data_IF_700516293117
#
_entry.id   IF_700516293117
#
_cell.length_a   1.000
_cell.length_b   1.000
_cell.length_c   1.000
_cell.angle_alpha   90.00
_cell.angle_beta   90.00
_cell.angle_gamma   90.00
#
_symmetry.space_group_name_H-M   'P 1'
#
loop_
_entity.id
_entity.type
_entity.pdbx_description
1 polymer ?
#
# COMPACT_ATOMS: atom_id res chain seq x y z
N UNK A 1 3.93 26.55 -2.73
CA UNK A 1 3.49 25.16 -2.71
C UNK A 1 4.22 24.20 -3.60
N UNK A 2 5.38 23.21 -2.48
CA UNK A 2 6.37 22.38 -3.26
C UNK A 2 5.26 21.35 -3.95
N UNK A 3 5.51 20.75 -5.17
CA UNK A 3 5.02 19.37 -5.65
C UNK A 3 5.01 18.53 -4.88
N UNK A 4 3.51 17.90 -4.56
CA UNK A 4 4.06 16.71 -3.35
C UNK A 4 5.07 15.25 -4.10
N UNK A 5 4.62 15.64 -5.56
CA UNK A 5 5.54 14.74 -6.28
C UNK A 5 7.10 14.84 -6.16
N UNK A 6 7.55 16.34 -6.10
CA UNK A 6 8.74 16.87 -6.25
C UNK A 6 9.53 15.91 -4.07
N UNK A 7 8.35 16.68 -3.34
CA UNK A 7 8.87 16.64 -2.24
C UNK A 7 9.11 14.75 -1.70
N UNK A 8 7.93 13.61 -2.22
CA UNK A 8 7.68 12.24 -1.90
C UNK A 8 9.04 11.86 -2.66
N UNK A 9 8.71 11.68 -3.92
CA UNK A 9 9.86 11.23 -5.11
C UNK A 9 10.99 11.48 -5.72
N UNK A 10 11.09 12.66 -5.52
CA UNK A 10 12.30 14.10 -5.91
C UNK A 10 12.33 14.57 -7.63
N UNK A 11 13.24 15.13 -8.07
CA UNK A 11 13.08 16.22 -8.70
C UNK A 11 12.94 15.19 -10.31
N UNK A 12 13.03 13.97 -10.32
CA UNK A 12 12.99 13.14 -11.40
C UNK A 12 11.68 13.08 -11.63
N UNK A 13 10.99 13.24 -10.87
CA UNK A 13 9.21 12.76 -10.52
C UNK A 13 8.34 13.80 -11.77
N UNK A 14 9.34 15.36 -11.43
CA UNK A 14 8.51 16.06 -12.26
C UNK A 14 8.44 16.26 -13.90
N UNK A 15 9.64 15.54 -14.38
CA UNK A 15 9.69 15.45 -15.80
C UNK A 15 8.06 14.15 -16.61
N UNK A 16 7.75 13.70 -15.12
CA UNK A 16 6.70 12.83 -15.82
C UNK A 16 5.33 13.02 -15.17
N UNK A 17 5.18 14.58 -14.55
CA UNK A 17 3.65 14.98 -14.39
C UNK A 17 2.66 15.06 -15.90
N UNK A 18 3.13 15.21 -17.06
CA UNK A 18 1.84 15.38 -18.33
C UNK A 18 1.24 13.74 -17.82
N UNK A 19 2.45 12.63 -18.09
CA UNK A 19 1.67 11.33 -18.29
C UNK A 19 0.97 10.70 -16.90
N UNK A 20 1.78 11.36 -15.72
CA UNK A 20 0.38 11.13 -14.75
C UNK A 20 -1.23 12.10 -14.35
N UNK A 21 -1.37 13.12 -14.62
CA UNK A 21 -2.17 13.95 -15.28
C UNK A 21 -3.28 13.21 -16.58
N UNK A 22 -2.29 12.40 -17.28
CA UNK A 22 -3.10 12.14 -18.47
C UNK A 22 -3.60 10.77 -17.59
N UNK A 23 -3.07 9.56 -16.82
CA UNK A 23 -3.41 8.81 -15.93
C UNK A 23 -5.21 9.24 -15.55
N UNK A 24 -4.66 10.36 -14.83
CA UNK A 24 -5.52 10.55 -14.10
C UNK A 24 -7.14 10.97 -14.43
N UNK A 25 -6.88 11.75 -15.17
CA UNK A 25 -7.95 12.06 -16.60
C UNK A 25 -8.65 10.80 -16.72
N UNK A 26 -7.52 10.05 -17.30
CA UNK A 26 -8.33 8.37 -18.38
C UNK A 26 -8.99 7.91 -16.91
N UNK A 27 -8.38 7.65 -15.84
CA UNK A 27 -9.09 7.07 -14.44
C UNK A 27 -10.40 7.79 -13.64
N UNK A 28 -10.49 9.03 -14.14
CA UNK A 28 -11.79 9.70 -13.93
C UNK A 28 -11.03 10.32 -12.17
N UNK A 29 -9.91 10.41 -11.77
CA UNK A 29 -9.31 11.15 -10.48
C UNK A 29 -9.00 12.96 -10.74
N UNK A 30 -10.17 13.20 -9.51
CA UNK A 30 -9.80 14.35 -9.92
C UNK A 30 -8.97 15.10 -9.18
N UNK A 31 -8.31 14.44 -7.76
CA UNK A 31 -7.38 14.95 -7.01
C UNK A 31 -6.03 14.35 -7.02
N UNK A 32 -4.74 15.01 -6.15
CA UNK A 32 -3.51 14.82 -6.06
C UNK A 32 -3.28 13.74 -5.25
N UNK A 33 -4.29 13.21 -4.47
CA UNK A 33 -3.80 12.22 -3.19
C UNK A 33 -3.36 10.86 -3.90
N UNK A 34 -3.59 10.43 -4.51
CA UNK A 34 -2.91 9.38 -5.39
C UNK A 34 -1.61 9.57 -6.56
N UNK A 35 -1.11 11.11 -6.32
CA UNK A 35 -0.16 10.62 -7.27
C UNK A 35 0.90 10.24 -7.11
N UNK A 36 1.70 10.12 -5.72
CA UNK A 36 2.45 8.69 -5.67
C UNK A 36 2.68 7.91 -5.98
N UNK A 37 1.27 7.13 -5.78
CA UNK A 37 0.18 5.76 -5.76
C UNK A 37 0.45 5.22 -7.43
N UNK A 38 -0.14 6.23 -7.80
CA UNK A 38 -0.51 5.86 -9.61
C UNK A 38 1.18 6.37 -10.01
N UNK A 39 2.27 6.78 -9.86
CA UNK A 39 3.68 7.50 -9.70
C UNK A 39 4.13 5.83 -9.80
N UNK A 40 4.17 5.24 -8.88
CA UNK A 40 4.81 3.95 -8.77
C UNK A 40 4.06 2.78 -9.83
N UNK A 41 2.90 2.85 -10.49
CA UNK A 41 2.47 1.92 -11.88
C UNK A 41 3.20 2.70 -12.95
N UNK A 42 3.38 3.52 -13.01
CA UNK A 42 4.06 4.63 -14.39
C UNK A 42 5.39 4.24 -14.42
N UNK A 43 6.21 4.47 -13.31
CA UNK A 43 7.55 4.21 -13.16
C UNK A 43 7.66 2.69 -14.33
N UNK A 44 6.75 1.29 -13.14
CA UNK A 44 7.43 0.57 -13.44
C UNK A 44 6.93 -0.40 -15.16
N UNK A 45 5.83 0.93 -15.39
CA UNK A 45 5.35 0.75 -17.01
C UNK A 45 6.46 1.37 -18.19
N UNK A 46 7.39 1.96 -17.37
CA UNK A 46 8.51 3.34 -18.30
C UNK A 46 7.83 4.20 -18.78
N UNK A 47 6.42 4.54 -17.89
CA UNK A 47 5.05 5.79 -18.02
C UNK A 47 4.64 5.25 -19.70
N UNK A 48 4.43 4.35 -19.79
CA UNK A 48 3.31 3.70 -20.79
C UNK A 48 1.92 4.21 -19.76
N UNK A 49 1.21 4.78 -20.28
CA UNK A 49 -0.31 5.49 -19.87
C UNK A 49 -1.30 3.97 -19.83
N UNK A 50 -1.41 3.73 -21.09
CA UNK A 50 -2.22 2.02 -21.35
C UNK A 50 -1.96 1.04 -20.52
N UNK A 51 -0.87 0.65 -20.89
CA UNK A 51 -0.25 -0.21 -19.99
C UNK A 51 -0.62 -0.08 -18.21
N UNK A 52 -0.21 0.90 -18.05
CA UNK A 52 -0.69 1.58 -16.41
C UNK A 52 -2.53 1.33 -16.00
N UNK A 53 -2.42 1.65 -16.94
CA UNK A 53 -4.64 1.27 -17.23
C UNK A 53 -5.00 -0.20 -17.10
N UNK A 54 -4.32 -0.66 -17.80
CA UNK A 54 -4.74 -2.28 -17.75
C UNK A 54 -3.70 -3.00 -16.38
N UNK A 55 -3.40 -2.36 -16.08
CA UNK A 55 -2.75 -2.98 -14.74
C UNK A 55 -3.27 -2.74 -13.56
N UNK A 56 -3.62 -1.61 -13.59
CA UNK A 56 -4.62 -0.38 -12.37
C UNK A 56 -5.94 -1.96 -12.69
N UNK A 57 -6.23 -1.61 -13.52
CA UNK A 57 -7.90 -2.34 -13.93
C UNK A 57 -7.87 -3.57 -13.29
N UNK A 58 -6.78 -4.55 -13.62
CA UNK A 58 -6.35 -5.46 -13.07
C UNK A 58 -5.95 -6.08 -11.79
N UNK A 59 -5.70 -4.62 -11.07
CA UNK A 59 -5.66 -4.53 -9.58
C UNK A 59 -6.45 -4.43 -9.18
N UNK A 60 -7.62 -3.34 -8.96
CA UNK A 60 -8.79 -3.14 -9.30
C UNK A 60 -9.84 -4.72 -8.80
N UNK A 61 -9.76 -5.33 -10.28
CA UNK A 61 -10.37 -6.52 -10.37
C UNK A 61 -9.44 -7.48 -8.96
N UNK A 62 -8.61 -7.82 -8.80
CA UNK A 62 -7.95 -8.99 -8.13
C UNK A 62 -8.84 -8.02 -6.42
N UNK A 63 -9.13 -6.54 -6.63
CA UNK A 63 -9.49 -6.13 -4.88
C UNK A 63 -10.66 -6.45 -4.77
N UNK A 64 -11.11 -7.13 -5.68
CA UNK A 64 -12.74 -7.35 -5.60
C UNK A 64 -12.93 -8.79 -5.69
N UNK A 65 -12.22 -9.51 -6.59
CA UNK A 65 -12.73 -10.62 -6.67
C UNK A 65 -11.76 -11.88 -5.77
N UNK A 66 -10.69 -10.79 -5.01
CA UNK A 66 -9.75 -11.99 -4.71
C UNK A 66 -9.80 -11.28 -2.67
N UNK A 67 -9.21 -10.08 -3.12
CA UNK A 67 -8.86 -9.55 -1.03
C UNK A 67 -10.60 -9.63 -0.92
N UNK A 68 -11.66 -9.13 -1.53
CA UNK A 68 -12.97 -9.06 -0.76
C UNK A 68 -13.88 -10.03 -0.68
N UNK A 69 -13.27 -11.75 -0.75
CA UNK A 69 -13.69 -12.89 -1.04
C UNK A 69 -12.83 -13.80 -0.51
N UNK A 70 -11.76 -13.59 0.18
CA UNK A 70 -10.75 -14.09 0.76
C UNK A 70 -11.31 -14.30 2.75
N UNK A 71 -12.04 -15.20 2.69
CA UNK A 71 -12.24 -15.52 3.99
C UNK A 71 -11.42 -15.58 5.08
N UNK A 72 -11.69 -14.65 6.59
CA UNK A 72 -11.26 -14.23 7.31
C UNK A 72 -11.22 -15.24 8.79
N UNK A 73 -11.16 -15.95 9.22
CA UNK A 73 -10.78 -16.75 10.30
C UNK A 73 -10.35 -15.81 11.51
N UNK A 74 -11.40 -16.47 12.79
CA UNK A 74 -11.11 -15.59 14.47
C UNK A 74 -9.79 -16.86 14.79
N UNK A 75 -8.72 -16.16 15.52
CA UNK A 75 -7.76 -17.23 17.04
C UNK A 75 -8.45 -18.85 17.39
N UNK A 76 -7.97 -19.47 16.89
CA UNK A 76 -8.34 -20.42 17.45
C UNK A 76 -9.38 -21.54 16.58
N UNK A 77 -9.70 -21.58 15.67
CA UNK A 77 -10.03 -21.94 14.33
C UNK A 77 -9.24 -22.86 13.74
N UNK A 78 -8.80 -23.79 13.78
CA UNK A 78 -7.53 -24.39 13.26
C UNK A 78 -8.21 -25.51 12.10
N UNK A 79 -9.59 -25.31 11.77
CA UNK A 79 -10.60 -25.76 10.90
C UNK A 79 -11.50 -24.87 10.17
N UNK A 80 -10.95 -24.23 8.73
CA UNK A 80 -11.83 -23.37 8.17
C UNK A 80 -12.53 -24.79 7.94
N UNK A 81 -14.30 -24.11 8.26
CA UNK A 81 -15.71 -24.65 7.60
C UNK A 81 -15.27 -25.51 5.95
N UNK A 82 -15.09 -26.65 5.87
CA UNK A 82 -14.94 -27.18 4.83
C UNK A 82 -13.81 -27.11 3.73
N UNK A 83 -12.22 -26.83 4.77
CA UNK A 83 -11.30 -27.08 4.18
C UNK A 83 -10.64 -25.95 2.98
N UNK A 84 -11.37 -25.15 3.22
CA UNK A 84 -10.85 -23.60 1.90
C UNK A 84 -9.74 -22.90 3.14
N UNK A 85 -8.50 -23.04 2.58
CA UNK A 85 -7.52 -21.86 2.42
C UNK A 85 -8.56 -20.18 3.33
N UNK A 86 -7.78 -20.11 4.56
CA UNK A 86 -8.22 -18.83 5.00
C UNK A 86 -7.04 -17.28 5.56
N UNK A 87 -6.96 -16.29 5.88
CA UNK A 87 -6.66 -15.50 6.42
C UNK A 87 -6.64 -15.81 8.23
N UNK A 88 -5.31 -16.77 8.84
CA UNK A 88 -5.27 -16.87 9.91
C UNK A 88 -4.71 -15.95 10.74
N UNK A 89 -5.20 -15.32 11.79
CA UNK A 89 -4.19 -14.72 12.52
C UNK A 89 -3.31 -15.42 13.24
N UNK A 90 -3.02 -16.86 13.46
CA UNK A 90 -2.20 -17.50 13.56
C UNK A 90 -1.33 -18.00 12.36
N UNK A 91 -1.56 -17.99 11.26
CA UNK A 91 -1.00 -17.64 10.41
C UNK A 91 0.13 -16.50 10.38
N UNK A 92 -0.48 -15.46 10.40
CA UNK A 92 0.16 -14.10 10.70
C UNK A 92 1.23 -13.77 11.78
N UNK A 93 0.25 -14.21 12.99
CA UNK A 93 1.01 -14.06 14.22
C UNK A 93 2.41 -15.08 14.67
N UNK A 94 2.82 -16.23 13.53
CA UNK A 94 3.75 -17.00 13.33
C UNK A 94 4.93 -15.56 13.15
N UNK A 95 4.84 -14.25 12.71
CA UNK A 95 5.64 -13.37 12.10
C UNK A 95 6.82 -13.34 11.19
N UNK A 96 6.77 -14.51 10.31
CA UNK A 96 7.22 -14.27 8.93
C UNK A 96 7.53 -13.35 8.23
N UNK A 97 6.65 -12.35 8.32
CA UNK A 97 6.94 -10.84 7.77
C UNK A 97 5.89 -10.09 9.14
N UNK A 98 6.73 -8.54 8.99
CA UNK A 98 6.28 -8.36 9.50
C UNK A 98 6.92 -6.43 9.18
N UNK A 99 6.19 -5.54 10.13
CA UNK A 99 6.94 -3.81 9.81
C UNK A 99 7.48 -3.85 10.83
N UNK A 100 8.81 -3.52 10.39
CA UNK A 100 10.04 -3.02 11.65
C UNK A 100 9.80 -1.44 11.56
N UNK A 101 9.47 -0.44 10.23
CA UNK A 101 9.83 0.59 10.24
C UNK A 101 9.50 1.48 8.95
N UNK A 102 10.31 2.14 9.00
CA UNK A 102 10.67 2.95 7.62
C UNK A 102 12.16 3.03 6.83
N UNK A 103 12.35 3.03 5.63
CA UNK A 103 13.72 3.11 5.70
C UNK A 103 13.96 4.58 5.93
N UNK A 104 15.23 5.18 5.00
CA UNK A 104 15.41 6.50 5.13
C UNK A 104 14.97 7.28 4.37
N UNK A 105 14.56 6.62 3.02
CA UNK A 105 13.36 7.18 2.10
C UNK A 105 11.66 7.29 2.59
N UNK A 106 11.40 7.55 3.87
CA UNK A 106 9.92 7.10 4.67
C UNK A 106 9.51 6.10 4.19
N UNK A 107 9.82 4.73 3.09
CA UNK A 107 9.64 3.74 2.43
C UNK A 107 9.13 2.72 3.84
N UNK A 108 7.88 2.07 3.71
CA UNK A 108 7.84 0.84 4.85
C UNK A 108 8.84 0.23 4.46
N UNK A 109 9.36 -0.62 5.46
CA UNK A 109 10.35 -1.87 5.76
C UNK A 109 8.98 -2.76 6.37
N UNK A 110 9.10 -4.01 5.06
CA UNK A 110 8.71 -5.31 5.52
C UNK A 110 10.00 -6.04 5.78
N UNK A 111 9.85 -6.55 7.38
CA UNK A 111 10.84 -7.83 7.37
C UNK A 111 10.35 -9.52 7.56
N UNK A 112 10.93 -9.84 6.31
CA UNK A 112 10.51 -11.28 6.15
C UNK A 112 11.85 -12.00 6.59
N UNK A 113 11.69 -12.88 8.25
CA UNK A 113 11.60 -13.82 8.43
C UNK A 113 12.26 -14.99 7.78
N UNK A 114 12.98 -15.62 7.48
CA UNK A 114 12.96 -17.13 6.44
C UNK A 114 12.69 -18.37 7.46
N UNK A 115 13.44 -18.17 8.51
CA UNK A 115 13.62 -19.53 9.41
C UNK A 115 12.29 -19.98 10.28
N UNK A 116 11.17 -18.63 10.36
CA UNK A 116 9.99 -18.72 11.16
C UNK A 116 9.05 -19.82 9.84
N UNK A 117 9.12 -19.42 8.21
CA UNK A 117 8.61 -20.07 7.50
C UNK A 117 8.64 -21.55 7.53
N UNK A 118 7.47 -22.50 6.78
CA UNK A 118 7.31 -23.74 6.59
C UNK A 118 7.58 -23.56 4.67
N UNK A 119 8.03 -25.19 4.56
CA UNK A 119 7.80 -25.48 3.53
C UNK A 119 6.87 -26.09 2.93
N UNK A 120 5.65 -26.21 3.95
CA UNK A 120 4.45 -27.08 4.16
C UNK A 120 3.33 -26.30 2.59
N UNK A 121 3.14 -27.40 1.42
CA UNK A 121 2.53 -27.09 -0.04
C UNK A 121 1.09 -26.75 0.46
N UNK A 122 0.37 -27.73 1.10
CA UNK A 122 -1.09 -27.29 1.56
C UNK A 122 -1.21 -25.63 2.02
N UNK A 123 -0.04 -25.19 2.65
CA UNK A 123 -0.28 -23.97 3.45
C UNK A 123 -0.36 -22.97 2.31
N UNK A 124 0.11 -23.16 1.24
CA UNK A 124 0.35 -21.94 -0.46
C UNK A 124 -0.81 -20.94 -0.07
N UNK A 125 -1.91 -21.67 -0.34
CA UNK A 125 -2.99 -20.84 -0.45
C UNK A 125 -3.22 -19.47 0.80
N UNK A 126 -3.39 -20.37 1.80
CA UNK A 126 -2.94 -19.67 3.22
C UNK A 126 -1.99 -18.45 3.07
N UNK A 127 -0.64 -18.33 2.75
CA UNK A 127 0.51 -17.63 2.89
C UNK A 127 0.26 -16.89 1.83
N UNK A 128 -0.20 -17.10 0.81
CA UNK A 128 -0.65 -15.96 -0.61
C UNK A 128 -1.93 -15.07 0.09
N UNK A 129 -2.68 -15.37 0.84
CA UNK A 129 -3.77 -14.22 1.36
C UNK A 129 -3.14 -13.80 2.51
N UNK A 130 -2.55 -14.39 3.02
CA UNK A 130 -1.69 -13.15 4.11
C UNK A 130 -0.77 -12.91 3.75
N UNK A 131 0.22 -12.93 2.41
CA UNK A 131 0.67 -12.16 1.86
C UNK A 131 0.26 -10.81 1.32
N UNK A 132 -0.76 -10.61 0.60
CA UNK A 132 -1.95 -9.95 0.00
C UNK A 132 -2.23 -9.13 1.40
N UNK A 133 -2.67 -9.42 2.53
CA UNK A 133 -3.69 -8.88 3.57
C UNK A 133 -2.19 -7.81 4.03
N UNK A 134 -1.00 -8.20 4.51
CA UNK A 134 -0.30 -7.12 4.78
C UNK A 134 0.20 -6.91 4.09
N UNK A 135 0.88 -7.07 2.37
CA UNK A 135 1.18 -5.94 1.70
C UNK A 135 -0.07 -5.00 1.21
N UNK A 136 -1.20 -4.95 1.48
CA UNK A 136 -2.44 -4.17 1.62
C UNK A 136 -2.10 -3.10 2.26
N UNK A 137 -2.21 -3.52 3.54
CA UNK A 137 -1.90 -2.78 4.88
C UNK A 137 -0.57 -1.91 5.16
N UNK A 138 0.77 -2.62 4.24
CA UNK A 138 2.23 -2.19 4.00
C UNK A 138 1.96 -1.03 2.44
N UNK A 139 1.09 -0.86 1.74
CA UNK A 139 1.28 -0.24 0.76
C UNK A 139 -0.19 0.78 0.70
N UNK A 140 -0.86 1.00 2.16
CA UNK A 140 -1.78 1.94 2.53
C UNK A 140 -0.84 3.43 2.30
N UNK A 141 -2.09 4.63 1.97
CA UNK A 141 -2.13 5.69 2.27
C UNK A 141 -1.86 6.30 3.45
N UNK A 142 -1.01 6.83 3.75
CA UNK A 142 -0.38 7.48 4.89
C UNK A 142 -0.44 9.20 4.73
N UNK A 143 -0.36 9.92 6.13
CA UNK A 143 -0.17 11.50 6.20
C UNK A 143 1.11 11.74 6.30
N UNK A 144 1.85 10.83 7.08
CA UNK A 144 3.57 11.17 6.82
C UNK A 144 4.60 10.87 5.89
N UNK A 145 3.70 10.33 5.11
CA UNK A 145 4.43 9.44 3.89
C UNK A 145 3.96 9.21 2.43
N UNK A 146 3.50 9.81 1.12
CA UNK A 146 2.28 9.46 0.19
C UNK A 146 2.92 7.86 -0.72
N UNK A 147 4.26 7.80 -0.61
CA UNK A 147 4.72 7.00 -1.38
C UNK A 147 4.07 5.63 -1.99
N UNK A 148 3.42 5.13 -0.98
CA UNK A 148 2.67 3.99 -0.96
C UNK A 148 3.65 2.73 -1.32
N UNK A 149 4.79 2.67 -1.27
CA UNK A 149 6.07 2.18 -1.76
C UNK A 149 6.69 1.38 -0.24
N UNK A 150 7.06 -0.09 -0.24
CA UNK A 150 7.82 -0.88 0.34
C UNK A 150 8.93 -1.07 0.00
N UNK A 151 9.96 -1.39 1.00
CA UNK A 151 11.17 -2.37 0.84
C UNK A 151 10.75 -3.69 1.44
N UNK A 152 11.76 -4.85 1.33
CA UNK A 152 11.54 -5.80 1.61
C UNK A 152 13.09 -6.32 2.00
N UNK A 153 13.01 -6.83 3.99
CA UNK A 153 14.38 -6.94 3.75
C UNK A 153 14.24 -8.57 4.35
N UNK A 154 14.65 -9.45 4.35
CA UNK A 154 14.27 -11.04 3.98
C UNK A 154 15.93 -11.42 4.80
N UNK A 155 15.79 -11.87 5.44
CA UNK A 155 16.62 -12.67 6.54
C UNK A 155 16.75 -14.01 6.32
N UNK A 156 17.60 -14.66 5.41
CA UNK A 156 17.80 -15.67 5.82
C UNK A 156 18.37 -16.98 6.28
N UNK A 157 19.21 -15.84 7.38
CA UNK A 157 20.03 -16.84 8.76
C UNK A 157 19.18 -17.64 8.98
N UNK A 158 19.81 -19.22 9.29
CA UNK A 158 19.40 -20.30 9.30
C UNK A 158 18.40 -20.89 9.23
N UNK A 159 18.01 -20.53 7.85
CA UNK A 159 16.97 -20.99 6.85
C UNK A 159 17.11 -21.87 6.27
N UNK A 160 16.35 -23.54 5.95
CA UNK A 160 16.67 -24.14 5.44
C UNK A 160 16.00 -24.57 3.90
N UNK A 161 16.68 -25.02 3.02
CA UNK A 161 15.89 -25.54 1.80
C UNK A 161 15.06 -26.30 1.76
N UNK A 162 15.38 -27.40 2.83
CA UNK A 162 14.18 -27.92 3.33
C UNK A 162 13.37 -28.24 4.27
N UNK A 163 13.19 -27.09 5.18
CA UNK A 163 11.93 -26.75 6.18
C UNK A 163 11.67 -25.38 6.12
N UNK A 164 12.31 -24.41 5.81
CA UNK A 164 11.48 -23.19 5.73
C UNK A 164 11.51 -22.07 4.14
N UNK A 165 12.22 -23.04 3.36
CA UNK A 165 12.44 -22.33 1.70
C UNK A 165 11.28 -23.11 1.17
N UNK A 166 10.38 -22.75 0.29
CA UNK A 166 9.42 -23.34 -0.76
C UNK A 166 10.05 -22.73 -2.17
N UNK A 167 11.02 -22.96 -2.57
CA UNK A 167 11.24 -22.16 -4.20
C UNK A 167 9.77 -21.71 -4.69
N UNK A 168 9.50 -22.57 -5.60
CA UNK A 168 8.36 -22.75 -6.22
C UNK A 168 7.20 -21.66 -5.52
N UNK A 169 6.66 -21.94 -4.10
CA UNK A 169 5.68 -20.32 -3.65
C UNK A 169 6.68 -19.41 -3.49
N UNK A 170 8.28 -19.05 -3.79
CA UNK A 170 8.76 -17.90 -4.32
C UNK A 170 8.78 -17.03 -5.15
N UNK A 171 8.73 -18.21 -6.17
CA UNK A 171 8.30 -17.98 -7.67
C UNK A 171 6.82 -17.68 -8.14
N UNK A 172 6.04 -17.86 -7.19
CA UNK A 172 4.29 -17.60 -7.39
C UNK A 172 4.16 -16.25 -6.73
N UNK A 173 4.85 -16.05 -5.74
CA UNK A 173 4.82 -14.53 -5.00
C UNK A 173 5.44 -13.49 -5.74
N UNK A 174 6.63 -13.71 -6.42
CA UNK A 174 7.22 -12.55 -7.17
C UNK A 174 6.23 -12.62 -8.33
N UNK A 175 5.34 -13.64 -9.50
CA UNK A 175 4.49 -13.88 -9.92
C UNK A 175 3.49 -12.67 -9.58
N UNK A 176 3.15 -12.45 -8.38
CA UNK A 176 1.80 -11.85 -7.60
C UNK A 176 2.20 -10.96 -7.31
N UNK A 177 3.44 -10.26 -7.20
CA UNK A 177 3.72 -8.77 -7.09
C UNK A 177 4.21 -7.89 -8.48
N UNK A 178 4.52 -8.86 -9.07
CA UNK A 178 4.69 -8.35 -11.11
C UNK A 178 2.85 -8.33 -11.52
N UNK A 179 2.20 -8.94 -11.10
CA UNK A 179 0.67 -8.92 -11.66
C UNK A 179 -0.15 -8.19 -10.60
N UNK A 180 -0.16 -7.49 -9.61
CA UNK A 180 -1.06 -7.03 -8.41
C UNK A 180 -0.37 -5.44 -8.09
N UNK A 181 1.27 -5.85 -7.64
CA UNK A 181 1.68 -4.70 -7.12
C UNK A 181 2.85 -4.33 -7.90
N UNK A 182 3.02 -4.13 -8.70
CA UNK A 182 3.96 -3.35 -9.97
C UNK A 182 4.05 -1.50 -9.38
N UNK A 183 5.55 -1.74 -9.04
CA UNK A 183 5.92 -0.63 -8.52
C UNK A 183 6.12 -0.60 -6.91
N UNK A 184 5.28 -0.96 -6.11
CA UNK A 184 4.84 -1.09 -5.06
C UNK A 184 5.58 -1.39 -4.09
N UNK A 185 6.42 -2.09 -4.53
CA UNK A 185 7.43 -3.34 -3.62
C UNK A 185 8.60 -2.89 -4.47
N UNK A 186 9.59 -1.94 -4.09
CA UNK A 186 10.41 -1.25 -4.43
C UNK A 186 11.57 -1.66 -4.68
N UNK A 187 11.98 -2.35 -3.45
CA UNK A 187 13.35 -2.87 -3.24
C UNK A 187 13.50 -4.06 -2.09
N UNK A 188 14.01 -5.32 -3.00
CA UNK A 188 14.18 -6.87 -1.85
C UNK A 188 15.12 -6.73 -1.38
N UNK A 189 15.81 -6.28 -0.31
CA UNK A 189 16.98 -6.52 0.00
C UNK A 189 17.32 -8.03 0.73
N UNK A 190 17.93 -8.71 0.65
CA UNK A 190 18.37 -10.39 0.83
C UNK A 190 19.61 -10.48 1.51
N UNK A 191 19.37 -10.49 3.17
CA UNK A 191 20.96 -10.95 3.80
C UNK A 191 21.07 -12.17 4.14
N UNK A 192 21.89 -12.32 5.08
CA UNK A 192 22.13 -13.67 5.51
C UNK A 192 22.02 -14.65 4.59
N UNK A 193 22.19 -14.92 3.29
CA UNK A 193 22.11 -16.14 2.69
C UNK A 193 23.66 -17.14 2.40
N UNK A 194 22.96 -18.44 2.95
CA UNK A 194 24.36 -19.45 3.12
C UNK A 194 24.72 -19.66 1.55
N UNK A 195 25.67 -19.91 1.07
CA UNK A 195 26.47 -20.21 0.24
C UNK A 195 25.60 -21.26 -0.71
N UNK A 196 25.29 -21.86 -0.26
CA UNK A 196 23.94 -23.15 -1.13
C UNK A 196 22.66 -22.40 -1.59
N UNK A 197 22.22 -21.52 -0.96
CA UNK A 197 20.91 -21.12 -1.05
C UNK A 197 21.54 -20.13 -2.33
N UNK A 198 22.81 -19.24 -1.81
CA UNK A 198 23.13 -18.08 -3.06
C UNK A 198 23.35 -18.93 -4.62
N UNK A 199 23.68 -20.25 -4.79
CA UNK A 199 23.73 -20.72 -5.92
C UNK A 199 22.49 -21.45 -6.44
N UNK A 200 21.36 -21.66 -5.98
CA UNK A 200 20.10 -22.14 -5.86
C UNK A 200 19.09 -20.84 -6.40
N UNK A 201 19.23 -19.78 -5.45
CA UNK A 201 18.71 -18.43 -5.60
C UNK A 201 18.85 -17.67 -7.14
N UNK A 202 20.12 -17.77 -7.43
CA UNK A 202 20.43 -17.04 -8.80
C UNK A 202 19.97 -17.60 -10.17
N UNK A 203 19.14 -18.96 -9.61
CA UNK A 203 18.89 -19.91 -11.08
C UNK A 203 17.43 -19.71 -10.63
N UNK A 204 16.89 -19.25 -9.76
CA UNK A 204 15.31 -18.86 -9.23
C UNK A 204 15.29 -17.58 -9.83
N UNK A 205 15.99 -16.28 -9.70
CA UNK A 205 16.41 -15.02 -10.21
C UNK A 205 16.57 -14.93 -11.42
N UNK A 206 16.70 -15.67 -12.30
CA UNK A 206 16.39 -15.26 -13.59
C UNK A 206 15.50 -15.87 -14.12
N UNK A 207 14.49 -16.71 -14.06
CA UNK A 207 13.06 -17.23 -13.97
C UNK A 207 12.23 -16.21 -13.80
N UNK A 208 12.35 -15.27 -12.72
CA UNK A 208 11.93 -14.06 -12.43
C UNK A 208 11.29 -12.90 -13.48
N UNK A 209 10.21 -12.76 -12.94
CA UNK A 209 9.51 -11.22 -14.12
C UNK A 209 10.76 -10.38 -14.10
N UNK A 210 10.99 -9.59 -15.23
CA UNK A 210 12.30 -8.78 -15.00
C UNK A 210 11.89 -7.22 -13.73
N UNK A 211 10.63 -6.99 -13.94
CA UNK A 211 9.99 -5.80 -12.90
C UNK A 211 10.45 -5.97 -11.76
N UNK A 212 10.58 -7.71 -11.19
CA UNK A 212 11.05 -8.23 -9.65
C UNK A 212 12.05 -7.99 -9.29
N UNK A 213 13.20 -9.08 -10.69
CA UNK A 213 14.27 -9.08 -10.22
C UNK A 213 15.51 -8.11 -10.51
N UNK A 214 15.18 -7.19 -10.78
CA UNK A 214 15.56 -6.08 -11.02
C UNK A 214 15.90 -5.22 -9.73
N UNK A 215 14.74 -5.94 -8.75
CA UNK A 215 14.31 -5.08 -7.67
C UNK A 215 15.46 -5.90 -6.29
N UNK A 216 15.84 -6.96 -6.70
CA UNK A 216 16.33 -7.91 -5.52
C UNK A 216 17.76 -7.58 -5.81
N UNK A 217 18.43 -7.42 -4.52
CA UNK A 217 19.66 -7.00 -3.85
C UNK A 217 20.06 -7.92 -2.70
N UNK A 218 21.14 -8.76 -3.74
CA UNK A 218 21.32 -9.64 -2.63
C UNK A 218 22.98 -9.01 -1.36
N UNK A 219 22.36 -9.21 -0.16
CA UNK A 219 23.68 -8.49 0.71
C UNK A 219 24.88 -9.03 1.10
N UNK A 220 25.78 -9.76 0.86
CA UNK A 220 27.39 -10.46 1.00
C UNK A 220 27.07 -9.89 2.26
N UNK A 221 27.95 -11.01 2.78
CA UNK A 221 28.49 -11.48 4.43
C UNK A 221 29.59 -10.23 4.95
N UNK A 222 30.17 -9.96 4.14
CA UNK A 222 31.37 -8.66 3.43
C UNK A 222 30.47 -7.26 3.72
N UNK A 223 29.45 -6.90 2.86
CA UNK A 223 28.76 -5.93 2.74
C UNK A 223 27.85 -5.67 4.27
N UNK A 224 27.14 -7.03 5.01
CA UNK A 224 26.87 -6.75 6.05
C UNK A 224 27.77 -6.58 7.59
N UNK A 225 29.54 -7.29 7.14
CA UNK A 225 29.88 -6.98 8.61
C UNK A 225 30.35 -5.40 8.23
N UNK A 226 30.28 -4.69 7.16
CA UNK A 226 30.43 -3.39 6.87
C UNK A 226 29.44 -2.27 6.81
N UNK A 227 28.15 -3.40 7.72
CA UNK A 227 27.16 -2.18 8.17
C UNK A 227 26.54 -1.74 6.72
N UNK A 228 26.62 -2.20 5.53
CA UNK A 228 25.96 -1.59 4.79
C UNK A 228 24.54 -1.44 4.30
N UNK A 229 23.57 -2.23 5.29
CA UNK A 229 22.21 -1.73 5.51
C UNK A 229 22.27 -0.41 6.39
N UNK A 230 23.06 0.20 7.57
CA UNK A 230 22.97 1.59 7.83
C UNK A 230 22.54 2.58 6.54
N UNK A 231 23.21 2.21 5.14
CA UNK A 231 23.34 3.26 4.02
C UNK A 231 21.59 3.59 3.95
N UNK A 232 20.74 2.15 4.47
CA UNK A 232 19.12 2.79 3.88
C UNK A 232 18.39 2.42 4.65
N UNK A 233 18.91 2.13 5.87
CA UNK A 233 18.04 2.14 6.93
C UNK A 233 18.73 2.79 8.36
N UNK A 234 17.96 3.35 9.25
CA UNK A 234 18.19 3.78 10.27
C UNK A 234 18.55 2.71 11.01
N UNK A 235 20.01 2.85 12.04
CA UNK A 235 20.09 2.26 12.86
C UNK A 235 18.96 1.58 13.99
N UNK A 236 17.89 2.61 14.32
CA UNK A 236 16.40 2.30 15.10
C UNK A 236 15.84 1.35 14.99
N UNK A 237 15.84 0.82 13.06
CA UNK A 237 14.88 0.40 12.59
C UNK A 237 15.16 -1.35 12.41
N UNK A 238 16.76 -1.37 12.15
CA UNK A 238 17.13 -2.64 11.24
C UNK A 238 16.85 -3.62 13.05
N UNK A 239 16.52 -4.89 12.91
CA UNK A 239 17.07 -5.61 14.50
C UNK A 239 18.52 -6.08 14.56
N UNK A 240 18.41 -5.78 15.96
CA UNK A 240 19.91 -6.12 16.76
C UNK A 240 20.42 -7.30 15.49
N UNK A 241 19.99 -8.35 15.49
CA UNK A 241 20.30 -9.50 14.69
C UNK A 241 21.08 -9.34 13.73
N UNK A 242 20.61 -8.12 13.03
CA UNK A 242 21.29 -7.61 11.40
C UNK A 242 21.80 -6.36 11.61
N UNK A 243 23.12 -5.86 12.98
CA UNK A 243 23.58 -4.95 13.22
C UNK A 243 22.80 -4.07 13.22
N UNK A 244 21.71 -3.34 14.23
CA UNK A 244 21.08 -2.39 14.56
C UNK A 244 20.41 -2.49 15.83
N UNK A 245 19.80 -1.52 16.14
CA UNK A 245 19.38 -1.27 17.48
C UNK A 245 17.92 -1.58 17.79
N UNK A 246 17.02 -2.38 16.83
CA UNK A 246 15.86 -2.43 17.02
C UNK A 246 15.96 -3.57 17.89
N UNK A 247 15.25 -3.44 18.96
CA UNK A 247 15.01 -5.18 19.97
C UNK A 247 13.29 -5.18 19.92
N UNK A 248 12.85 -5.66 18.89
CA UNK A 248 11.42 -5.54 18.93
C UNK A 248 10.61 -6.72 18.06
N UNK A 249 12.01 -7.62 17.77
CA UNK A 249 11.55 -8.77 17.02
C UNK A 249 10.76 -10.03 17.85
N UNK A 250 9.60 -9.68 18.67
CA UNK A 250 9.73 -10.56 19.62
C UNK A 250 8.52 -11.09 19.87
N UNK A 251 7.64 -12.33 20.34
CA UNK A 251 5.94 -13.04 20.03
C UNK A 251 5.53 -12.18 20.67
N UNK A 252 5.13 -10.83 21.22
CA UNK A 252 4.33 -9.96 21.06
C UNK A 252 3.70 -8.93 20.39
N UNK A 253 4.79 -8.55 19.98
CA UNK A 253 5.00 -7.40 18.93
C UNK A 253 4.37 -7.99 17.23
N UNK A 254 4.73 -8.95 17.09
CA UNK A 254 4.30 -9.75 15.54
C UNK A 254 2.85 -10.60 15.64
N UNK A 255 2.25 -10.34 16.79
CA UNK A 255 0.96 -10.58 17.14
C UNK A 255 0.27 -9.20 17.32
N UNK A 256 0.67 -8.63 17.92
CA UNK A 256 0.06 -6.90 17.43
C UNK A 256 0.00 -6.43 16.13
N UNK A 257 0.79 -7.32 16.00
CA UNK A 257 1.19 -6.80 14.24
C UNK A 257 0.14 -7.63 13.30
N UNK A 258 -0.17 -8.70 13.62
CA UNK A 258 -1.28 -9.66 13.33
C UNK A 258 -2.77 -8.98 13.46
N UNK A 259 -3.12 -8.60 14.69
CA UNK A 259 -4.17 -7.80 14.89
C UNK A 259 -4.58 -6.99 14.11
N UNK A 260 -3.42 -6.02 13.66
CA UNK A 260 -3.73 -4.57 13.28
C UNK A 260 -3.56 -4.90 11.68
N UNK A 261 -2.27 -5.60 10.94
CA UNK A 261 -3.43 -6.10 9.21
C UNK A 261 -4.70 -7.23 9.64
N UNK A 262 -5.19 -7.66 10.17
CA UNK A 262 -6.48 -8.38 10.36
C UNK A 262 -7.89 -7.26 10.99
N UNK A 263 -7.31 -6.16 11.52
CA UNK A 263 -8.40 -5.15 12.01
C UNK A 263 -8.37 -4.32 10.39
N UNK A 264 -7.24 -3.61 9.70
CA UNK A 264 -7.42 -3.05 8.57
C UNK A 264 -7.92 -4.12 6.84
N UNK A 265 -7.81 -4.81 7.01
CA UNK A 265 -8.14 -5.93 5.92
C UNK A 265 -9.78 -5.78 6.53
N UNK A 266 -10.08 -6.14 7.39
CA UNK A 266 -11.43 -6.13 7.99
C UNK A 266 -12.45 -5.29 7.19
N UNK A 267 -12.03 -3.87 7.42
CA UNK A 267 -12.63 -2.67 7.20
C UNK A 267 -12.01 -2.52 5.61
N UNK A 268 -11.35 -2.94 5.03
CA UNK A 268 -11.20 -2.85 3.42
C UNK A 268 -12.21 -4.21 2.98
N UNK A 269 -12.74 -5.17 3.42
CA UNK A 269 -13.39 -6.34 2.93
C UNK A 269 -15.05 -5.24 3.02
N UNK A 270 -15.10 -4.33 3.84
CA UNK A 270 -16.80 -4.04 4.07
C UNK A 270 -16.59 -2.99 3.51
N UNK A 271 -15.65 -2.15 3.15
CA UNK A 271 -15.22 -1.56 1.95
C UNK A 271 -15.62 -1.78 0.69
N UNK A 272 -15.19 -2.36 0.13
CA UNK A 272 -15.13 -3.13 -1.27
C UNK A 272 -16.25 -3.59 -1.75
N UNK A 273 -16.66 -4.89 -0.22
CA UNK A 273 -17.74 -5.85 -0.82
C UNK A 273 -19.40 -4.95 -0.43
N UNK A 274 -19.11 -4.25 0.63
CA UNK A 274 -20.62 -3.54 0.91
C UNK A 274 -21.07 -2.30 0.13
N UNK A 275 -19.83 -1.68 0.24
CA UNK A 275 -19.80 -0.11 -0.15
C UNK A 275 -19.32 0.00 -2.04
N UNK A 276 -18.62 -0.69 -2.37
CA UNK A 276 -18.20 -0.71 -3.42
C UNK A 276 -17.27 0.30 -4.08
N UNK A 277 -16.01 0.52 -3.32
CA UNK A 277 -15.28 1.12 -2.99
C UNK A 277 -14.10 0.86 -3.51
N UNK A 278 -13.24 1.06 -4.33
CA UNK A 278 -11.90 1.21 -4.27
C UNK A 278 -11.54 1.04 -2.85
N UNK A 279 -9.97 0.07 -2.76
CA UNK A 279 -9.11 -0.12 -1.67
C UNK A 279 -8.13 1.21 -1.27
N UNK A 280 -7.93 2.07 -2.13
CA UNK A 280 -7.24 3.65 -2.23
C UNK A 280 -8.65 4.76 -2.03
N UNK A 281 -9.51 4.73 -2.36
CA UNK A 281 -10.57 5.81 -2.19
C UNK A 281 -11.03 5.50 -0.36
N UNK A 282 -11.29 4.30 -0.05
CA UNK A 282 -11.23 4.04 1.39
C UNK A 282 -10.64 4.51 2.06
N UNK A 283 -9.13 4.09 1.99
CA UNK A 283 -8.02 5.02 2.36
C UNK A 283 -7.92 6.53 2.58
N UNK A 284 -8.69 6.82 1.72
CA UNK A 284 -8.35 8.62 1.63
C UNK A 284 -9.28 8.90 2.38
N UNK A 285 -10.80 8.13 2.41
CA UNK A 285 -11.47 8.54 3.25
C UNK A 285 -11.49 8.51 5.01
N UNK A 286 -10.90 6.89 5.03
CA UNK A 286 -10.25 6.77 6.66
C UNK A 286 -9.34 8.05 7.39
N UNK A 287 -8.34 8.31 6.45
CA UNK A 287 -7.75 9.65 6.67
C UNK A 287 -7.98 11.13 6.49
N UNK A 288 -9.40 11.45 5.85
CA UNK A 288 -9.55 12.20 6.28
C UNK A 288 -10.47 12.84 7.40
N UNK A 289 -11.10 11.28 7.96
CA UNK A 289 -11.75 11.20 8.85
C UNK A 289 -10.91 11.82 10.08
N UNK A 290 -9.80 10.73 10.15
CA UNK A 290 -9.01 11.12 11.05
C UNK A 290 -8.20 12.60 11.64
N UNK A 291 -8.38 12.72 10.42
CA UNK A 291 -7.77 14.30 10.29
C UNK A 291 -8.85 15.59 10.79
N UNK A 292 -10.26 15.35 10.55
CA UNK A 292 -11.14 15.94 11.53
C UNK A 292 -11.56 15.74 12.82
N UNK A 293 -11.00 15.00 13.44
CA UNK A 293 -10.73 14.52 14.68
C UNK A 293 -9.45 15.15 15.88
N UNK A 294 -8.50 15.35 14.95
CA UNK A 294 -6.99 15.60 15.45
C UNK A 294 -6.81 17.34 15.79
N UNK A 295 -7.88 18.04 15.20
CA UNK A 295 -8.05 19.77 15.26
C UNK A 295 -7.29 20.55 16.62
N UNK A 296 -6.91 19.43 17.50
CA UNK A 296 -6.99 20.26 18.62
C UNK A 296 -6.13 19.74 19.75
N UNK A 297 -4.72 19.82 19.34
CA UNK A 297 -3.72 20.05 20.60
C UNK A 297 -2.28 20.40 20.03
N UNK A 298 -1.56 21.44 20.20
CA UNK A 298 0.12 21.95 19.64
C UNK A 298 0.33 20.81 20.36
N UNK A 299 1.53 20.43 20.00
CA UNK A 299 2.74 19.77 20.41
C UNK A 299 4.04 20.42 19.61
N UNK A 300 4.80 21.21 20.21
CA UNK A 300 6.27 21.95 19.91
C UNK A 300 7.44 20.54 19.22
N UNK A 301 8.19 21.36 18.21
CA UNK A 301 9.28 20.81 17.70
C UNK A 301 9.94 19.91 18.59
N UNK A 302 10.77 18.61 18.09
CA UNK A 302 11.90 18.42 18.09
C UNK A 302 11.68 16.69 17.95
N UNK A 303 12.72 16.39 17.03
CA UNK A 303 12.99 15.09 16.33
C UNK A 303 12.17 13.92 15.79
N UNK A 304 12.67 13.98 14.73
CA UNK A 304 12.12 12.25 13.89
C UNK A 304 11.77 11.41 14.45
N UNK A 305 11.16 10.80 14.57
CA UNK A 305 10.30 9.67 14.19
C UNK A 305 8.64 9.20 13.69
N UNK A 306 8.39 8.80 12.39
CA UNK A 306 7.20 8.59 13.03
C UNK A 306 6.20 7.43 13.42
N UNK A 307 5.55 7.87 14.39
CA UNK A 307 4.26 7.31 15.55
C UNK A 307 4.06 5.65 14.28
N UNK A 308 4.54 4.80 14.45
CA UNK A 308 3.31 3.71 13.63
C UNK A 308 3.34 2.36 14.79
N UNK A 309 3.11 3.09 16.12
CA UNK A 309 2.92 1.85 16.66
C UNK A 309 2.01 2.63 17.93
N UNK A 310 1.52 3.27 18.00
CA UNK A 310 1.25 4.84 19.51
C UNK A 310 -0.57 4.01 19.89
N UNK A 311 -0.73 3.81 18.74
CA UNK A 311 -2.42 3.26 18.78
C UNK A 311 -3.01 2.16 19.90
N UNK A 312 -1.97 1.44 20.23
CA UNK A 312 -2.08 0.37 21.42
C UNK A 312 -1.73 0.74 22.91
N UNK A 313 -1.42 2.04 22.81
CA UNK A 313 -1.17 2.35 24.42
C UNK A 313 -1.82 3.16 25.08
N UNK A 314 -2.40 3.78 24.36
CA UNK A 314 -3.44 5.15 24.96
C UNK A 314 -4.36 4.58 25.57
N UNK A 315 -5.10 3.41 25.92
CA UNK A 315 -6.46 3.22 26.54
C UNK A 315 -6.17 2.49 27.83
N UNK A 316 -4.76 2.60 28.69
CA UNK A 316 -4.50 2.11 30.12
C UNK A 316 -4.23 2.81 31.12
N UNK A 317 -4.13 4.21 31.01
CA UNK A 317 -3.57 4.95 31.66
C UNK A 317 -4.31 6.33 32.30
N UNK A 318 -5.73 6.28 32.49
CA UNK A 318 -6.80 7.36 33.42
C UNK A 318 -6.86 6.65 34.64
N UNK A 319 -6.04 6.75 35.61
CA UNK A 319 -6.06 6.63 37.20
C UNK A 319 -5.09 6.66 37.79
N UNK A 320 -4.60 7.94 38.27
CA UNK A 320 -3.87 8.40 39.28
C UNK A 320 -3.20 9.91 39.18
N UNK A 321 -4.30 10.93 39.74
CA UNK A 321 -3.95 12.43 39.69
C UNK A 321 -2.54 12.30 40.82
N UNK A 322 -1.72 13.45 40.57
CA UNK A 322 -1.06 14.02 42.11
C UNK A 322 -0.59 14.70 41.86
N UNK A 323 -1.09 16.50 42.30
CA UNK A 323 -0.87 17.54 42.60
C UNK A 323 0.50 17.86 42.95
N UNK A 324 1.00 19.07 42.37
CA UNK A 324 1.86 19.67 43.40
C UNK A 324 3.47 20.91 42.45
N UNK A 325 3.14 21.95 42.73
CA UNK A 325 3.06 23.35 42.55
C UNK A 325 4.39 24.06 42.14
N UNK A 326 4.68 24.91 40.95
CA UNK A 326 5.28 26.49 40.88
C UNK A 326 5.52 27.26 42.08
N UNK A 327 6.77 27.68 42.54
CA UNK A 327 7.50 28.80 42.52
C UNK A 327 8.35 28.72 43.43
N UNK A 328 9.52 29.51 43.04
CA UNK A 328 10.31 30.66 43.55
C UNK A 328 11.44 31.69 42.61
N UNK A 329 11.19 32.97 42.24
CA UNK A 329 12.43 33.85 42.13
C UNK A 329 12.96 33.93 43.30
N UNK A 330 14.55 34.05 43.09
CA UNK A 330 15.60 34.61 43.93
C UNK A 330 16.25 35.56 42.91
N UNK A 331 15.76 37.12 42.95
CA UNK A 331 16.48 37.80 43.89
C UNK A 331 18.11 37.21 43.49
N UNK A 332 19.32 38.12 43.52
CA UNK A 332 19.35 39.49 43.82
C UNK A 332 20.93 39.10 44.41
N UNK A 333 21.89 39.58 43.70
CA UNK A 333 23.00 40.47 44.28
C UNK A 333 24.40 40.27 43.01
N UNK A 334 25.55 40.81 43.24
CA UNK A 334 25.59 42.50 42.55
C UNK A 334 26.73 42.20 41.57
N UNK A 335 27.04 43.54 40.81
CA UNK A 335 27.97 44.34 40.13
C UNK A 335 27.93 45.55 39.63
N UNK A 336 27.59 46.71 40.62
CA UNK A 336 27.68 48.24 40.41
C UNK A 336 28.96 48.24 39.90
N UNK A 337 29.22 49.03 38.86
CA UNK A 337 29.87 49.72 38.32
C UNK A 337 29.51 50.84 37.51
N UNK A 338 29.87 52.14 37.66
CA UNK A 338 29.36 53.27 37.39
C UNK A 338 29.29 53.09 35.59
N UNK A 339 28.45 53.68 35.05
CA UNK A 339 27.94 53.62 33.66
C UNK A 339 27.38 55.19 33.20
N UNK A 340 28.13 55.56 32.45
CA UNK A 340 27.82 57.08 31.52
C UNK A 340 26.24 57.63 30.90
N UNK A 341 26.23 58.90 31.47
CA UNK A 341 24.27 59.36 30.90
C UNK A 341 24.11 58.54 29.50
N UNK A 342 25.34 58.40 28.42
CA UNK A 342 25.15 58.29 27.25
C UNK A 342 24.77 56.55 26.77
N UNK A 343 25.05 55.87 27.46
CA UNK A 343 24.73 54.29 27.71
C UNK A 343 23.53 53.98 27.80
N UNK A 344 22.78 54.71 28.75
CA UNK A 344 21.44 54.46 29.82
C UNK A 344 20.39 55.05 28.32
N UNK A 345 20.71 55.98 27.78
CA UNK A 345 19.77 56.16 26.70
C UNK A 345 20.02 55.23 25.39
N UNK A 346 21.03 54.78 24.89
CA UNK A 346 20.95 53.82 24.00
C UNK A 346 20.40 51.98 24.37
N UNK A 347 20.89 52.04 25.74
CA UNK A 347 19.93 50.88 26.25
C UNK A 347 18.57 51.08 26.48
N UNK A 348 18.09 52.00 26.65
CA UNK A 348 16.30 52.60 26.85
C UNK A 348 15.49 52.32 25.15
N UNK A 349 16.47 52.92 23.69
CA UNK A 349 16.38 52.61 23.11
C UNK A 349 16.32 51.48 22.57
N UNK A 350 17.17 50.42 22.76
CA UNK A 350 17.04 48.75 22.18
C UNK A 350 16.31 48.59 22.79
N UNK A 351 15.67 48.59 24.45
CA UNK A 351 14.73 47.96 24.95
C UNK A 351 13.29 48.48 24.62
N UNK A 352 12.96 49.71 23.86
CA UNK A 352 11.88 50.18 23.02
C UNK A 352 11.61 49.38 21.87
N UNK A 353 13.19 48.92 20.78
CA UNK A 353 13.07 48.56 19.87
C UNK A 353 12.36 46.83 19.88
N UNK A 354 13.33 45.88 21.31
CA UNK A 354 12.71 44.73 21.35
C UNK A 354 11.53 44.64 21.82
N UNK A 355 11.12 45.50 23.07
CA UNK A 355 9.64 45.17 22.89
C UNK A 355 8.37 45.72 21.35
N UNK A 356 8.95 46.45 21.04
CA UNK A 356 8.13 46.54 19.51
C UNK A 356 8.30 45.65 18.42
N UNK A 357 9.53 44.81 18.54
CA UNK A 357 9.58 43.71 18.01
C UNK A 357 9.08 42.81 18.91
N UNK A 358 8.64 42.50 19.73
CA UNK A 358 8.18 41.12 20.42
C UNK A 358 6.32 41.88 19.89
N UNK A 359 5.81 42.67 20.35
CA UNK A 359 4.80 43.08 19.96
C UNK A 359 4.17 43.11 18.80
N UNK A 360 4.73 43.09 17.66
CA UNK A 360 4.61 43.45 16.69
C UNK A 360 4.68 41.49 16.07
N UNK A 361 5.25 40.72 16.64
CA UNK A 361 5.46 39.37 16.19
C UNK A 361 4.04 38.38 16.99
N UNK A 362 3.72 39.12 18.69
CA UNK A 362 2.49 38.99 18.81
C UNK A 362 1.09 38.77 17.69
N UNK A 363 1.42 40.39 17.51
CA UNK A 363 -0.31 40.81 16.51
C UNK A 363 -0.18 40.18 15.48
N UNK A 364 0.88 39.86 14.40
CA UNK A 364 0.89 39.26 13.45
C UNK A 364 0.87 37.64 13.65
N UNK A 365 0.77 36.78 14.75
CA UNK A 365 1.29 35.70 15.35
C UNK A 365 -0.74 35.45 15.60
N UNK A 366 -1.21 36.22 16.24
CA UNK A 366 -2.45 36.21 16.69
C UNK A 366 -3.35 36.88 15.30
N UNK A 367 -3.19 37.39 14.45
CA UNK A 367 -4.32 37.93 12.82
C UNK A 367 -3.49 36.37 12.22
N UNK A 368 -2.45 36.09 12.79
CA UNK A 368 -2.46 34.52 11.20
C UNK A 368 -3.17 33.33 12.08
N UNK A 369 -3.29 33.33 13.27
CA UNK A 369 -3.65 32.66 13.82
C UNK A 369 -5.68 32.66 13.90
N UNK A 370 -5.95 33.92 13.82
CA UNK A 370 -7.44 34.61 13.61
C UNK A 370 -7.61 34.18 12.65
N UNK A 371 -6.80 34.24 11.00
CA UNK A 371 -7.35 34.33 9.82
C UNK A 371 -7.07 32.78 9.20
N UNK A 372 -6.21 31.54 10.00
CA UNK A 372 -6.25 30.32 9.45
C UNK A 372 -6.93 29.55 10.70
N UNK A 373 -7.73 30.24 11.55
CA UNK A 373 -8.64 29.44 12.51
C UNK A 373 -9.93 29.16 11.94
N UNK A 374 -10.63 30.23 10.75
CA UNK A 374 -11.53 30.41 9.27
C UNK A 374 -11.21 29.70 8.35
N UNK A 375 -10.04 30.25 7.86
CA UNK A 375 -9.43 29.69 6.48
C UNK A 375 -9.56 27.86 6.29
N UNK A 376 -9.00 27.34 7.68
CA UNK A 376 -8.75 25.86 8.07
C UNK A 376 -10.37 25.35 7.73
N UNK A 377 -11.39 25.38 8.23
CA UNK A 377 -12.62 24.56 8.73
C UNK A 377 -13.26 25.25 7.26
N UNK A 378 -13.37 25.90 6.55
CA UNK A 378 -14.11 26.63 5.14
C UNK A 378 -13.61 25.55 3.82
N UNK A 379 -12.05 25.24 4.26
CA UNK A 379 -11.45 25.04 3.42
C UNK A 379 -11.26 23.05 3.09
N UNK A 380 -11.87 22.74 4.10
CA UNK A 380 -12.10 21.59 4.60
C UNK A 380 -13.18 21.23 4.37
N UNK A 381 -13.87 21.59 4.32
CA UNK A 381 -15.38 21.45 3.58
C UNK A 381 -15.59 21.93 1.81
N UNK A 382 -14.72 22.74 1.55
CA UNK A 382 -14.49 22.85 -0.12
C UNK A 382 -13.86 21.83 -0.39
N UNK A 383 -12.65 21.32 0.52
CA UNK A 383 -12.24 20.17 0.09
C UNK A 383 -13.54 18.52 0.25
N UNK A 384 -13.82 18.79 1.09
CA UNK A 384 -14.61 17.65 1.13
C UNK A 384 -16.01 17.92 0.21
N UNK A 385 -16.35 19.12 -0.40
CA UNK A 385 -17.25 19.03 -1.18
C UNK A 385 -16.88 18.71 -2.65
N UNK A 386 -15.75 19.02 -2.85
CA UNK A 386 -14.65 18.80 -4.39
C UNK A 386 -14.75 17.49 -4.15
N UNK A 387 -14.27 16.62 -3.35
CA UNK A 387 -13.97 15.11 -3.28
C UNK A 387 -15.16 14.53 -3.06
N UNK A 388 -16.92 15.11 -2.34
CA UNK A 388 -17.36 14.61 -2.98
C UNK A 388 -18.38 14.43 -4.22
N UNK A 389 -17.99 15.52 -4.93
CA UNK A 389 -18.49 15.61 -6.19
C UNK A 389 -17.15 14.93 -7.59
N UNK A 390 -16.28 14.29 -6.90
CA UNK A 390 -15.02 13.54 -7.76
C UNK A 390 -15.53 12.14 -7.61
N UNK A 391 -15.58 11.73 -6.33
CA UNK A 391 -16.36 10.65 -5.43
C UNK A 391 -17.62 10.17 -6.57
N UNK A 392 -18.54 10.98 -6.34
CA UNK A 392 -19.92 10.72 -7.81
C UNK A 392 -19.45 10.42 -8.55
N UNK A 393 -18.65 11.43 -9.10
CA UNK A 393 -17.90 11.54 -10.78
C UNK A 393 -17.38 10.00 -11.04
N UNK A 394 -16.63 9.48 -10.43
CA UNK A 394 -15.55 8.28 -10.50
C UNK A 394 -16.05 6.80 -10.74
N UNK A 395 -17.37 7.20 -9.52
CA UNK A 395 -18.18 6.42 -9.39
C UNK A 395 -19.36 6.07 -10.44
N UNK A 396 -19.77 7.22 -10.74
CA UNK A 396 -20.27 7.15 -12.37
C UNK A 396 -19.55 6.46 -13.72
N UNK A 397 -18.27 7.33 -13.69
CA UNK A 397 -17.18 6.82 -14.76
C UNK A 397 -17.03 5.45 -14.74
N UNK A 398 -16.71 4.79 -13.45
CA UNK A 398 -16.66 3.29 -13.27
C UNK A 398 -17.69 2.23 -13.63
N UNK A 399 -19.22 2.82 -13.33
CA UNK A 399 -20.26 2.43 -13.60
C UNK A 399 -20.96 2.43 -15.22
N UNK A 400 -20.52 3.22 -15.59
CA UNK A 400 -20.32 3.86 -17.22
C UNK A 400 -19.27 2.82 -17.90
N UNK A 401 -18.08 2.22 -17.54
CA UNK A 401 -17.24 1.35 -18.28
C UNK A 401 -17.69 0.36 -17.75
N UNK A 402 -18.53 -0.26 -16.57
CA UNK A 402 -18.62 -1.90 -16.46
C UNK A 402 -20.21 -1.78 -17.46
N UNK A 403 -20.72 -0.99 -17.49
CA UNK A 403 -21.88 -0.97 -18.29
C UNK A 403 -21.83 -0.86 -19.85
N UNK A 404 -20.90 -1.01 -20.48
CA UNK A 404 -20.10 -0.79 -21.51
C UNK A 404 -19.56 -1.94 -21.88
N UNK A 405 -18.47 -2.33 -20.85
CA UNK A 405 -18.42 -4.02 -21.12
C UNK A 405 -19.37 -4.95 -20.82
N UNK A 406 -20.35 -4.90 -19.85
CA UNK A 406 -21.33 -5.38 -20.30
C UNK A 406 -22.11 -6.33 -21.34
N UNK A 407 -22.34 -4.30 -21.78
CA UNK A 407 -22.79 -4.29 -23.21
C UNK A 407 -22.29 -5.05 -24.36
N UNK A 408 -20.85 -5.39 -24.44
CA UNK A 408 -20.14 -5.95 -24.90
C UNK A 408 -19.90 -7.36 -25.12
N UNK A 409 -20.18 -8.19 -23.67
CA UNK A 409 -20.41 -9.32 -23.35
C UNK A 409 -21.97 -9.79 -23.91
N UNK A 410 -22.89 -9.14 -23.78
CA UNK A 410 -24.12 -9.05 -24.14
C UNK A 410 -24.16 -9.43 -25.62
N UNK A 411 -23.53 -8.84 -26.93
CA UNK A 411 -23.30 -8.80 -27.99
C UNK A 411 -22.43 -9.69 -28.61
N UNK A 412 -21.22 -10.10 -27.78
CA UNK A 412 -20.58 -11.04 -28.24
C UNK A 412 -21.53 -12.68 -27.70
N UNK A 413 -22.08 -12.44 -26.60
CA UNK A 413 -22.85 -13.44 -26.24
C UNK A 413 -24.25 -13.58 -27.43
N UNK A 414 -24.88 -12.82 -27.69
CA UNK A 414 -25.85 -12.90 -28.87
C UNK A 414 -25.57 -13.44 -30.12
N UNK A 415 -23.90 -12.93 -30.21
CA UNK A 415 -23.17 -13.17 -31.91
C UNK A 415 -23.17 -14.70 -31.79
N UNK A 416 -22.78 -15.11 -30.92
CA UNK A 416 -22.24 -16.72 -30.50
C UNK A 416 -23.84 -17.32 -30.74
N UNK A 417 -24.55 -17.19 -30.15
CA UNK A 417 -25.96 -17.80 -29.93
C UNK A 417 -26.38 -18.16 -31.76
N UNK A 418 -26.39 -16.63 -32.08
CA UNK A 418 -26.69 -16.75 -33.37
C UNK A 418 -26.01 -17.68 -34.85
N UNK A 419 -24.50 -17.25 -34.26
CA UNK A 419 -24.26 -18.45 -35.04
C UNK A 419 -23.84 -20.24 -34.53
N UNK A 420 -23.99 -20.13 -33.37
CA UNK A 420 -24.84 -21.62 -33.05
C UNK A 420 -25.86 -21.87 -33.58
N UNK A 421 -26.97 -21.28 -34.09
CA UNK A 421 -28.19 -21.44 -34.34
C UNK A 421 -27.88 -21.90 -36.14
N UNK A 422 -27.27 -20.41 -36.98
CA UNK A 422 -27.32 -21.17 -38.23
C UNK A 422 -26.73 -22.67 -38.45
N UNK A 423 -25.54 -22.57 -37.65
CA UNK A 423 -24.57 -23.89 -38.03
C UNK A 423 -25.34 -24.94 -37.56
N UNK A 424 -26.03 -25.30 -36.55
CA UNK A 424 -27.62 -26.08 -36.51
C UNK A 424 -28.52 -26.47 -37.42
N UNK A 425 -29.19 -25.34 -37.99
CA UNK A 425 -29.94 -25.06 -39.06
C UNK A 425 -29.24 -25.35 -40.58
N UNK A 426 -28.15 -25.00 -40.71
CA UNK A 426 -27.31 -25.99 -42.12
C UNK A 426 -27.05 -26.74 -41.95
N UNK A 427 -26.70 -27.75 -40.51
CA UNK A 427 -26.33 -29.12 -40.60
C UNK A 427 -27.82 -29.96 -40.67
N UNK A 428 -29.25 -29.20 -40.31
CA UNK A 428 -30.16 -29.65 -40.39
C UNK A 428 -30.69 -30.24 -41.93
N UNK A 429 -30.69 -29.25 -42.52
CA UNK A 429 -30.68 -28.87 -44.13
C UNK A 429 -29.60 -29.56 -45.00
N UNK A 430 -28.56 -30.06 -44.36
CA UNK A 430 -27.72 -31.04 -44.90
C UNK A 430 -28.04 -32.70 -44.54
N UNK A 431 -28.57 -32.85 -43.54
CA UNK A 431 -28.69 -33.72 -43.44
C UNK A 431 -30.24 -33.85 -44.04
N UNK A 432 -31.17 -33.42 -44.45
CA UNK A 432 -32.45 -33.24 -44.61
C UNK A 432 -32.04 -33.66 -46.62
N UNK A 433 -31.15 -33.01 -47.30
CA UNK A 433 -30.63 -33.31 -48.57
C UNK A 433 -30.21 -34.67 -48.80
N UNK A 434 -29.13 -34.93 -47.53
CA UNK A 434 -28.60 -36.39 -48.03
C UNK A 434 -29.69 -37.55 -47.75
N UNK A 435 -30.59 -37.42 -46.77
CA UNK A 435 -31.35 -38.05 -46.51
C UNK A 435 -32.58 -38.41 -47.44
N UNK A 436 -32.64 -36.59 -48.52
CA UNK A 436 -33.62 -37.11 -49.80
C UNK A 436 -33.02 -37.86 -50.79
N UNK A 437 -31.25 -37.96 -51.16
CA UNK A 437 -30.33 -38.22 -52.09
C UNK A 437 -30.68 -39.62 -51.59
N UNK A 438 -30.64 -40.28 -50.92
CA UNK A 438 -30.68 -41.36 -50.05
C UNK A 438 -31.67 -42.15 -50.55
N UNK A 439 -33.13 -41.79 -50.28
CA UNK A 439 -34.33 -42.08 -50.37
C UNK A 439 -34.31 -42.24 -52.08
N UNK A 440 -33.90 -41.09 -52.91
CA UNK A 440 -33.89 -41.19 -54.56
C UNK A 440 -32.57 -42.41 -54.83
N UNK A 441 -32.17 -42.88 -54.14
CA UNK A 441 -31.05 -43.33 -54.57
C UNK A 441 -31.73 -45.17 -54.55
N UNK A 442 -32.29 -45.21 -53.03
CA UNK A 442 -33.37 -46.37 -52.85
C UNK A 442 -34.17 -47.03 -53.40
N UNK A 443 -35.65 -45.78 -54.32
CA UNK A 443 -36.43 -45.57 -55.09
C UNK A 443 -36.46 -45.75 -56.30
N UNK A 444 -35.02 -45.23 -56.63
CA UNK A 444 -34.71 -44.67 -58.14
C UNK A 444 -33.84 -46.01 -58.58
N UNK A 445 -33.71 -46.88 -57.56
CA UNK A 445 -32.78 -48.28 -58.10
C UNK A 445 -33.93 -49.57 -58.13
N UNK A 446 -35.29 -49.12 -57.96
CA UNK A 446 -36.18 -50.03 -58.67
C UNK A 446 -36.89 -49.43 -59.52
N UNK A 447 -36.88 -48.56 -60.51
CA UNK A 447 -37.29 -48.06 -61.92
C UNK A 447 -36.29 -48.32 -63.32
N UNK A 448 -35.10 -49.64 -62.93
CA UNK A 448 -34.58 -49.95 -64.24
C UNK A 448 -35.55 -50.92 -64.95
N UNK A 449 -36.11 -50.16 -66.20
CA UNK A 449 -36.89 -51.35 -67.02
C UNK A 449 -36.33 -52.72 -67.46
N UNK A 450 -36.48 -53.69 -66.57
CA UNK A 450 -35.98 -55.16 -67.61
C UNK A 450 -36.23 -55.28 -69.04
N UNK A 451 -35.60 -55.06 -70.07
CA UNK A 451 -35.86 -54.72 -71.31
C UNK A 451 -34.79 -55.74 -71.98
#
# INVERSE_FOLDING_TARGET
MEDVLTAELGPVSVAHRAALGELRRRLGICHTDFDCWLYAFLENKKFDVDETIAKLQRRAAMEVQELGAYEITALGSSGGVDGKACCTSDGMARGVIQIIGCDRRGRVCLYVNTVRDTCEKSLRAEKTRTFDAILSYATRLRRDHKSCRVVMLVNQKDASLLKNIDLPFQVSIALRISKYYPGLVERIYVVNMSRLLAVVAKSVFKGLPRDVSERISVVSETEMKQSALLQWFDAAVIPVALGGTMDRDTPEHWRAFADTVMRHFRHLQDAVVLRGMSVKEWELEELQRDGAVGGGVEESSVAHAPRLFDAAEQHRNVSGALLAPRASLSSGEAAWRAWSPVDLQLRECLALEQAYAIFRNEIVESEFLQRSSVVQPAWEVLRRQQWLQCHVRSRHHRLAVSLAEERRWMVHVTGAAGALVAVVSVGVLYFCCLLHTWVWCLFGAWWVPVG
#
